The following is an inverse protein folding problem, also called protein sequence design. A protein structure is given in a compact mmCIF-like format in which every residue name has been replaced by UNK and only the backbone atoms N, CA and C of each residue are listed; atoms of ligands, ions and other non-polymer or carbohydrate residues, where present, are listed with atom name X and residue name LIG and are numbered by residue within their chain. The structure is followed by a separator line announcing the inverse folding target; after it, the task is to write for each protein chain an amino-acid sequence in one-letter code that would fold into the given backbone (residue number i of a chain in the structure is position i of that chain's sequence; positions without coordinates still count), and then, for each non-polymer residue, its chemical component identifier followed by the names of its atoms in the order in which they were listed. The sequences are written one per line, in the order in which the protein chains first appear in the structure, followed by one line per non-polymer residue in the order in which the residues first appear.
data_IF_778958849671
#
_entry.id   IF_778958849671
#
_cell.length_a   1.000
_cell.length_b   1.000
_cell.length_c   1.000
_cell.angle_alpha   90.00
_cell.angle_beta   90.00
_cell.angle_gamma   90.00
#
_symmetry.space_group_name_H-M   'P 1'
#
loop_
_entity.id
_entity.type
_entity.pdbx_description
1 polymer ?
#
# COMPACT_ATOMS: atom_id res chain seq x y z
N UNK A 1 -73.31 1.23 155.00
CA UNK A 1 -72.16 2.06 154.43
C UNK A 1 -71.09 1.56 153.30
N UNK A 2 -70.27 0.59 154.11
CA UNK A 2 -69.62 -0.19 152.99
C UNK A 2 -69.70 -0.98 151.94
N UNK A 3 -71.14 -2.00 152.50
CA UNK A 3 -71.74 -2.77 151.62
C UNK A 3 -72.33 -2.46 150.01
N UNK A 4 -72.94 -1.32 150.06
CA UNK A 4 -73.01 -0.47 149.38
C UNK A 4 -71.96 -0.10 148.21
N UNK A 5 -71.02 0.36 149.20
CA UNK A 5 -70.11 1.02 148.04
C UNK A 5 -69.59 0.08 146.85
N UNK A 6 -69.17 -1.72 147.88
CA UNK A 6 -68.81 -2.87 147.15
C UNK A 6 -69.74 -2.98 146.16
N UNK A 7 -71.22 -3.11 145.93
CA UNK A 7 -71.98 -3.31 145.24
C UNK A 7 -72.07 -2.04 143.86
N UNK A 8 -72.14 -0.86 144.30
CA UNK A 8 -71.45 -0.23 143.24
C UNK A 8 -70.22 -0.15 142.43
N UNK A 9 -69.70 -1.03 143.04
CA UNK A 9 -68.00 -0.65 142.40
C UNK A 9 -68.24 -2.26 141.40
N UNK A 10 -68.78 -3.50 142.02
CA UNK A 10 -69.16 -4.44 141.70
C UNK A 10 -70.30 -4.01 140.08
N UNK A 11 -71.40 -3.18 140.38
CA UNK A 11 -71.87 -2.63 138.99
C UNK A 11 -71.30 -1.76 138.23
N UNK A 12 -70.52 -1.37 138.21
CA UNK A 12 -69.55 -0.62 137.65
C UNK A 12 -68.62 -1.42 136.80
N UNK A 13 -67.86 -2.41 137.20
CA UNK A 13 -67.46 -3.17 136.81
C UNK A 13 -68.27 -4.28 135.23
N UNK A 14 -69.15 -4.36 135.83
CA UNK A 14 -70.02 -5.22 135.45
C UNK A 14 -70.64 -4.72 134.08
N UNK A 15 -70.80 -3.40 134.64
CA UNK A 15 -71.39 -2.59 132.92
C UNK A 15 -70.10 -2.24 132.70
N UNK A 16 -68.52 -2.25 132.89
CA UNK A 16 -67.57 -1.78 131.97
C UNK A 16 -67.36 -3.23 131.02
N UNK A 17 -67.66 -4.71 131.37
CA UNK A 17 -67.69 -5.92 130.94
C UNK A 17 -68.33 -6.11 130.23
N UNK A 18 -69.87 -5.17 130.19
CA UNK A 18 -70.62 -5.81 129.14
C UNK A 18 -70.91 -4.66 128.13
N UNK A 19 -69.97 -3.12 127.99
CA UNK A 19 -70.02 -2.99 127.60
C UNK A 19 -68.21 -3.06 126.64
N UNK A 20 -67.19 -3.77 126.87
CA UNK A 20 -66.31 -4.22 126.60
C UNK A 20 -66.57 -5.77 125.64
N UNK A 21 -68.22 -6.44 125.96
CA UNK A 21 -68.77 -7.56 125.28
C UNK A 21 -69.47 -7.06 124.32
N UNK A 22 -70.51 -5.39 124.67
CA UNK A 22 -70.70 -5.24 122.94
C UNK A 22 -70.07 -4.78 121.97
N UNK A 23 -68.94 -4.17 122.16
CA UNK A 23 -67.94 -3.53 121.65
C UNK A 23 -67.15 -4.82 121.12
N UNK A 24 -67.27 -5.73 121.51
CA UNK A 24 -66.57 -7.20 120.80
C UNK A 24 -67.49 -7.39 119.71
N UNK A 25 -69.01 -7.82 120.33
CA UNK A 25 -69.79 -7.70 119.57
C UNK A 25 -69.93 -7.30 118.06
N UNK A 26 -69.91 -5.98 118.37
CA UNK A 26 -69.81 -5.29 117.30
C UNK A 26 -68.68 -5.04 115.99
N UNK A 27 -67.40 -5.39 116.47
CA UNK A 27 -66.25 -5.56 116.22
C UNK A 27 -65.80 -7.15 115.66
N UNK A 28 -66.96 -8.19 115.85
CA UNK A 28 -67.26 -9.50 115.49
C UNK A 28 -68.14 -9.43 114.27
N UNK A 29 -69.17 -9.01 114.15
CA UNK A 29 -69.90 -8.86 113.27
C UNK A 29 -69.33 -7.59 112.16
N UNK A 30 -68.62 -6.82 112.53
CA UNK A 30 -67.93 -5.96 111.40
C UNK A 30 -66.81 -6.83 110.53
N UNK A 31 -65.95 -7.83 111.73
CA UNK A 31 -65.43 -8.91 110.53
C UNK A 31 -66.02 -10.02 110.34
N UNK A 32 -67.26 -10.30 110.65
CA UNK A 32 -68.20 -11.74 109.22
C UNK A 32 -68.47 -10.86 108.47
N UNK A 33 -68.74 -9.18 108.34
CA UNK A 33 -69.08 -9.05 106.87
C UNK A 33 -68.19 -8.70 106.28
N UNK A 34 -66.92 -8.24 106.45
CA UNK A 34 -65.60 -8.00 105.55
C UNK A 34 -65.21 -9.90 104.95
N UNK A 35 -65.44 -10.71 106.04
CA UNK A 35 -64.83 -12.21 105.94
C UNK A 35 -65.99 -12.49 104.54
N UNK A 36 -67.54 -12.31 104.64
CA UNK A 36 -68.10 -12.32 103.30
C UNK A 36 -68.02 -11.33 102.53
N UNK A 37 -67.67 -10.34 102.09
CA UNK A 37 -67.10 -9.40 101.50
C UNK A 37 -66.13 -10.05 101.02
N UNK A 38 -65.43 -11.18 102.04
CA UNK A 38 -63.79 -11.26 101.20
C UNK A 38 -64.01 -12.21 100.43
N UNK A 39 -65.24 -13.47 100.27
CA UNK A 39 -65.53 -14.46 100.08
C UNK A 39 -66.34 -14.47 98.54
N UNK A 40 -66.81 -13.23 98.64
CA UNK A 40 -68.09 -12.74 97.42
C UNK A 40 -66.54 -12.15 96.63
N UNK A 41 -65.37 -11.76 96.41
CA UNK A 41 -64.69 -11.27 96.11
C UNK A 41 -63.77 -12.48 95.57
N UNK A 42 -63.48 -13.35 96.14
CA UNK A 42 -62.38 -15.03 96.31
C UNK A 42 -63.53 -15.46 95.13
N UNK A 43 -64.87 -15.67 95.58
CA UNK A 43 -65.44 -16.30 94.45
C UNK A 43 -65.46 -15.61 92.92
N UNK A 44 -65.86 -14.29 93.16
CA UNK A 44 -65.73 -13.74 91.57
C UNK A 44 -64.28 -13.93 90.78
N UNK A 45 -63.39 -14.25 91.41
CA UNK A 45 -61.69 -13.92 90.75
C UNK A 45 -61.76 -15.52 90.45
N UNK A 46 -62.00 -16.18 90.87
CA UNK A 46 -61.96 -18.06 90.91
C UNK A 46 -61.54 -18.27 89.79
N UNK A 47 -62.53 -17.86 88.39
CA UNK A 47 -61.99 -18.19 87.24
C UNK A 47 -60.97 -17.29 86.42
N UNK A 48 -60.81 -16.49 87.23
CA UNK A 48 -60.00 -15.61 86.27
C UNK A 48 -58.27 -16.23 86.33
N UNK A 49 -58.01 -16.79 87.06
CA UNK A 49 -56.45 -17.51 86.40
C UNK A 49 -56.72 -18.51 85.14
N UNK A 50 -57.59 -19.48 85.04
CA UNK A 50 -58.47 -19.89 83.89
C UNK A 50 -58.18 -19.28 82.49
N UNK A 51 -59.10 -18.07 82.84
CA UNK A 51 -58.95 -16.99 81.26
C UNK A 51 -57.94 -16.33 81.31
N UNK A 52 -56.77 -16.11 82.09
CA UNK A 52 -55.67 -15.82 81.68
C UNK A 52 -54.59 -16.62 81.29
N UNK A 53 -54.76 -18.02 81.75
CA UNK A 53 -54.11 -19.04 80.94
C UNK A 53 -54.06 -19.36 79.59
N UNK A 54 -55.74 -18.88 78.84
CA UNK A 54 -56.14 -18.90 77.91
C UNK A 54 -56.01 -17.70 77.30
N UNK A 55 -56.24 -16.39 77.91
CA UNK A 55 -55.43 -15.76 76.80
C UNK A 55 -54.06 -15.66 76.53
N UNK A 56 -53.20 -16.20 77.43
CA UNK A 56 -51.81 -16.71 77.19
C UNK A 56 -51.44 -17.31 76.29
N UNK A 57 -52.30 -18.78 76.16
CA UNK A 57 -52.60 -19.01 74.82
C UNK A 57 -52.53 -18.55 73.32
N UNK A 58 -54.00 -17.83 73.49
CA UNK A 58 -54.20 -17.30 72.28
C UNK A 58 -53.28 -16.24 71.85
N UNK A 59 -52.50 -15.10 72.80
CA UNK A 59 -51.36 -14.04 71.91
C UNK A 59 -50.13 -14.59 71.93
N UNK A 60 -49.55 -16.26 72.41
CA UNK A 60 -49.01 -17.16 71.62
C UNK A 60 -49.26 -17.87 70.15
N UNK A 61 -50.37 -17.99 69.92
CA UNK A 61 -50.92 -18.57 68.89
C UNK A 61 -50.52 -17.30 67.76
N UNK A 62 -51.20 -16.44 68.38
CA UNK A 62 -50.97 -14.92 67.14
C UNK A 62 -49.66 -14.50 67.22
N UNK A 63 -48.35 -14.59 67.93
CA UNK A 63 -47.13 -14.19 68.03
C UNK A 63 -46.55 -15.62 66.73
N UNK A 64 -47.18 -16.84 66.93
CA UNK A 64 -46.53 -17.62 66.09
C UNK A 64 -47.46 -17.11 64.72
N UNK A 65 -48.60 -17.01 64.43
CA UNK A 65 -48.83 -16.36 63.22
C UNK A 65 -48.42 -15.33 62.49
N UNK A 66 -48.14 -14.37 63.49
CA UNK A 66 -47.14 -12.85 63.02
C UNK A 66 -45.86 -13.27 62.86
N UNK A 67 -45.22 -14.00 63.30
CA UNK A 67 -43.46 -14.66 62.62
C UNK A 67 -43.77 -15.34 61.33
N UNK A 68 -44.92 -15.86 61.14
CA UNK A 68 -45.28 -17.08 60.05
C UNK A 68 -45.67 -15.90 58.84
N UNK A 69 -46.31 -14.98 59.14
CA UNK A 69 -46.78 -14.47 58.28
C UNK A 69 -45.54 -12.96 57.91
N UNK A 70 -44.51 -12.66 58.74
CA UNK A 70 -43.72 -11.93 58.19
C UNK A 70 -42.28 -12.79 57.50
N UNK A 71 -42.34 -14.12 57.56
CA UNK A 71 -41.71 -14.83 57.02
C UNK A 71 -41.97 -14.89 55.59
N UNK A 72 -43.30 -14.61 55.58
CA UNK A 72 -43.85 -15.36 53.50
C UNK A 72 -44.03 -13.90 53.63
N UNK A 73 -44.42 -12.59 53.93
CA UNK A 73 -43.60 -11.02 53.38
C UNK A 73 -42.61 -11.33 53.01
N UNK A 74 -41.50 -11.56 53.55
CA UNK A 74 -40.21 -11.53 53.13
C UNK A 74 -39.84 -12.32 51.64
N UNK A 75 -40.80 -13.36 51.75
CA UNK A 75 -40.63 -14.02 50.94
C UNK A 75 -41.09 -13.76 49.69
N UNK A 76 -42.09 -13.29 49.82
CA UNK A 76 -43.18 -12.54 48.26
C UNK A 76 -42.02 -11.16 48.01
N UNK A 77 -41.45 -10.67 49.21
CA UNK A 77 -40.58 -9.37 48.65
C UNK A 77 -39.38 -9.93 47.64
N UNK A 78 -38.48 -10.98 48.24
CA UNK A 78 -37.73 -11.42 47.40
C UNK A 78 -38.32 -11.85 46.04
N UNK A 79 -39.27 -12.53 45.99
CA UNK A 79 -39.87 -13.02 44.73
C UNK A 79 -39.89 -11.78 43.98
N UNK A 80 -41.03 -10.84 44.35
CA UNK A 80 -41.21 -9.77 43.69
C UNK A 80 -40.01 -8.94 42.85
N UNK A 81 -38.71 -8.72 43.42
CA UNK A 81 -37.49 -8.06 43.25
C UNK A 81 -37.01 -8.77 42.31
N UNK A 82 -37.15 -10.57 42.40
CA UNK A 82 -36.66 -11.16 40.95
C UNK A 82 -37.71 -11.30 39.83
N UNK A 83 -38.83 -11.01 39.90
CA UNK A 83 -39.81 -10.50 39.13
C UNK A 83 -39.52 -9.25 38.16
N UNK A 84 -39.11 -8.16 39.03
CA UNK A 84 -38.58 -6.89 38.69
C UNK A 84 -37.25 -7.01 37.75
N UNK A 85 -36.53 -7.71 38.78
CA UNK A 85 -35.04 -7.62 37.92
C UNK A 85 -35.23 -8.40 36.38
N UNK A 86 -35.92 -9.98 36.47
CA UNK A 86 -35.98 -10.50 35.34
C UNK A 86 -36.59 -9.50 34.34
N UNK A 87 -37.68 -8.78 34.93
CA UNK A 87 -38.92 -7.99 33.54
C UNK A 87 -37.85 -6.51 33.10
N UNK A 88 -36.57 -6.62 33.52
CA UNK A 88 -35.57 -5.51 33.23
C UNK A 88 -34.37 -6.51 32.48
N UNK A 89 -34.33 -7.26 32.73
CA UNK A 89 -33.43 -8.09 31.63
C UNK A 89 -34.04 -8.35 30.26
N UNK A 90 -35.31 -8.72 30.24
CA UNK A 90 -36.28 -9.22 28.78
C UNK A 90 -36.05 -7.97 28.07
N UNK A 91 -36.46 -6.90 28.86
CA UNK A 91 -36.42 -5.33 28.07
C UNK A 91 -34.86 -5.46 27.39
N UNK A 92 -34.20 -5.46 28.56
CA UNK A 92 -33.19 -5.17 27.52
C UNK A 92 -32.47 -5.97 26.12
N UNK A 93 -32.68 -7.28 26.70
CA UNK A 93 -32.82 -8.12 25.46
C UNK A 93 -33.69 -7.94 24.76
N UNK A 94 -35.19 -7.31 24.32
CA UNK A 94 -36.06 -7.15 23.22
C UNK A 94 -35.27 -5.94 22.52
N UNK A 95 -34.97 -5.00 23.75
CA UNK A 95 -34.30 -3.93 23.23
C UNK A 95 -32.80 -4.09 22.10
N UNK A 96 -32.13 -5.26 22.52
CA UNK A 96 -30.69 -5.46 22.09
C UNK A 96 -31.46 -6.48 20.59
N UNK A 97 -32.64 -7.06 20.98
CA UNK A 97 -32.77 -7.86 19.57
C UNK A 97 -33.35 -6.96 18.71
N UNK A 98 -34.11 -5.93 18.81
CA UNK A 98 -34.67 -4.70 17.67
C UNK A 98 -33.61 -4.22 17.34
N UNK A 99 -32.04 -3.78 17.81
CA UNK A 99 -31.30 -3.10 17.53
C UNK A 99 -30.67 -4.18 16.57
N UNK A 100 -30.46 -5.47 16.14
CA UNK A 100 -29.54 -6.14 15.49
C UNK A 100 -30.84 -6.70 13.94
N UNK A 101 -32.02 -6.43 13.89
CA UNK A 101 -33.48 -6.69 13.35
C UNK A 101 -32.86 -6.82 11.80
N UNK A 102 -32.45 -5.43 11.24
CA UNK A 102 -31.64 -4.59 10.05
C UNK A 102 -30.65 -5.60 9.60
N UNK A 103 -29.71 -6.32 10.90
CA UNK A 103 -28.31 -6.43 10.54
C UNK A 103 -28.17 -7.79 9.11
N UNK A 104 -29.31 -8.62 9.21
CA UNK A 104 -29.30 -9.33 8.05
C UNK A 104 -29.81 -8.92 6.70
N UNK A 105 -30.72 -8.06 6.58
CA UNK A 105 -30.90 -7.52 5.58
C UNK A 105 -29.77 -6.72 4.60
N UNK A 106 -29.06 -6.08 5.24
CA UNK A 106 -27.68 -5.53 5.42
C UNK A 106 -26.41 -6.24 4.62
N UNK A 107 -26.36 -7.48 5.79
CA UNK A 107 -25.62 -8.31 4.96
C UNK A 107 -25.91 -8.95 3.90
N UNK A 108 -27.47 -9.05 3.55
CA UNK A 108 -28.17 -9.51 2.54
C UNK A 108 -27.67 -8.70 0.90
N UNK A 109 -27.83 -7.43 1.35
CA UNK A 109 -27.58 -5.88 0.23
C UNK A 109 -25.79 -6.12 -0.39
N UNK A 110 -25.24 -6.19 0.82
CA UNK A 110 -23.90 -6.21 0.43
C UNK A 110 -23.20 -7.39 0.47
N UNK A 111 -23.74 -8.58 0.21
CA UNK A 111 -23.24 -9.80 -0.06
C UNK A 111 -23.56 -9.97 -1.96
N UNK A 112 -25.03 -8.94 -1.97
CA UNK A 112 -25.25 -9.06 -3.62
C UNK A 112 -24.30 -7.80 -4.15
N UNK A 113 -24.06 -6.86 -3.74
CA UNK A 113 -23.07 -5.82 -4.41
C UNK A 113 -21.31 -6.83 -4.15
N UNK A 114 -21.10 -7.50 -3.62
CA UNK A 114 -19.79 -8.18 -3.69
C UNK A 114 -19.93 -9.40 -4.51
N UNK A 115 -21.10 -9.93 -4.57
CA UNK A 115 -21.44 -10.47 -6.09
C UNK A 115 -21.43 -9.80 -7.54
N UNK A 116 -21.71 -8.50 -7.35
CA UNK A 116 -21.91 -7.95 -8.57
C UNK A 116 -20.54 -7.58 -9.12
N UNK A 117 -19.72 -6.85 -7.42
CA UNK A 117 -18.08 -6.29 -8.08
C UNK A 117 -17.07 -7.22 -8.87
N UNK A 118 -17.63 -8.48 -8.03
CA UNK A 118 -16.97 -9.77 -7.76
C UNK A 118 -16.99 -10.42 -9.66
N UNK A 119 -18.35 -10.22 -10.37
CA UNK A 119 -18.53 -10.32 -11.28
C UNK A 119 -18.28 -9.18 -12.62
N UNK A 120 -18.03 -7.87 -12.39
CA UNK A 120 -17.43 -6.87 -13.04
C UNK A 120 -15.80 -7.40 -12.71
N UNK A 121 -14.86 -7.90 -11.76
CA UNK A 121 -13.37 -8.09 -12.14
C UNK A 121 -13.62 -9.19 -12.57
N UNK A 122 -14.14 -10.37 -12.77
CA UNK A 122 -13.60 -11.59 -13.81
C UNK A 122 -13.97 -10.80 -15.25
N UNK A 123 -14.72 -9.75 -15.68
CA UNK A 123 -14.80 -9.13 -16.87
C UNK A 123 -14.02 -8.66 -17.43
N UNK A 124 -13.29 -7.29 -16.08
CA UNK A 124 -11.81 -7.02 -16.53
C UNK A 124 -11.12 -8.16 -16.62
N UNK A 125 -10.51 -8.91 -15.66
CA UNK A 125 -9.90 -9.60 -15.62
C UNK A 125 -9.93 -10.65 -17.68
N UNK A 126 -11.03 -10.94 -17.93
CA UNK A 126 -10.73 -11.57 -19.49
C UNK A 126 -10.44 -10.24 -20.35
N UNK A 127 -11.13 -9.13 -20.26
CA UNK A 127 -10.77 -8.05 -20.90
C UNK A 127 -9.21 -8.02 -21.10
N UNK A 128 -8.50 -7.49 -19.70
CA UNK A 128 -6.90 -7.20 -19.59
C UNK A 128 -6.38 -8.56 -20.58
N UNK A 129 -6.76 -10.20 -20.23
CA UNK A 129 -5.75 -10.89 -20.73
C UNK A 129 -5.92 -10.86 -22.37
N UNK A 130 -7.51 -10.55 -22.86
CA UNK A 130 -7.45 -10.48 -24.43
C UNK A 130 -6.81 -9.23 -24.77
N UNK A 131 -6.54 -8.66 -23.91
CA UNK A 131 -5.20 -7.22 -24.38
C UNK A 131 -4.05 -7.71 -24.14
N UNK A 132 -3.67 -8.17 -23.54
CA UNK A 132 -2.13 -8.81 -23.18
C UNK A 132 -1.79 -9.65 -24.94
N UNK A 133 -2.86 -10.49 -25.38
CA UNK A 133 -2.86 -11.50 -25.86
C UNK A 133 -2.76 -10.72 -27.40
N UNK A 134 -3.52 -9.23 -27.66
CA UNK A 134 -3.19 -8.53 -28.77
C UNK A 134 -2.12 -8.33 -28.74
N UNK A 135 -1.61 -7.26 -27.41
CA UNK A 135 -0.45 -6.74 -27.49
C UNK A 135 0.96 -7.39 -27.85
N UNK A 136 0.73 -8.95 -27.26
CA UNK A 136 1.59 -9.97 -28.02
C UNK A 136 1.97 -9.98 -29.20
N UNK A 137 0.65 -10.28 -29.38
CA UNK A 137 0.71 -10.18 -31.22
C UNK A 137 1.23 -9.01 -31.90
N UNK A 138 0.62 -7.54 -31.58
CA UNK A 138 1.53 -6.49 -32.17
C UNK A 138 2.89 -6.46 -31.97
N UNK A 139 3.18 -6.52 -30.82
CA UNK A 139 5.21 -6.36 -30.65
C UNK A 139 5.77 -8.48 -31.32
N UNK A 140 4.89 -8.90 -31.69
CA UNK A 140 5.79 -10.28 -32.56
C UNK A 140 5.82 -9.39 -34.10
N UNK A 141 4.31 -9.02 -34.60
CA UNK A 141 4.36 -8.22 -35.90
C UNK A 141 4.95 -6.93 -35.96
N UNK A 142 5.46 -5.69 -35.05
CA UNK A 142 6.31 -5.14 -34.91
C UNK A 142 7.69 -5.12 -35.32
N UNK A 143 8.30 -6.53 -34.26
CA UNK A 143 9.22 -7.18 -34.72
C UNK A 143 10.04 -7.71 -36.07
N UNK A 144 8.70 -8.35 -36.79
CA UNK A 144 8.87 -8.75 -38.45
C UNK A 144 9.17 -7.72 -38.95
N UNK A 145 8.21 -6.32 -39.02
CA UNK A 145 8.34 -5.27 -39.59
C UNK A 145 9.85 -4.38 -39.36
N UNK A 146 9.95 -4.88 -38.95
CA UNK A 146 11.74 -4.30 -38.21
C UNK A 146 12.46 -5.00 -39.34
N UNK A 147 12.52 -6.07 -39.15
CA UNK A 147 13.45 -7.14 -39.66
C UNK A 147 12.89 -6.88 -41.59
N UNK A 148 11.71 -6.82 -42.03
CA UNK A 148 11.33 -6.06 -43.19
C UNK A 148 12.15 -4.93 -44.03
N UNK A 149 11.84 -4.24 -42.95
CA UNK A 149 12.41 -2.84 -43.08
C UNK A 149 14.33 -2.80 -43.59
N UNK A 150 14.78 -3.50 -42.49
CA UNK A 150 15.85 -4.09 -42.69
C UNK A 150 16.28 -4.33 -43.97
N UNK A 151 15.48 -5.52 -44.28
CA UNK A 151 16.13 -6.45 -45.48
C UNK A 151 15.56 -5.48 -46.43
N UNK A 152 14.49 -4.36 -46.95
CA UNK A 152 14.28 -3.49 -47.89
C UNK A 152 15.70 -2.57 -48.12
N UNK A 153 16.03 -1.94 -47.08
CA UNK A 153 16.96 -1.17 -47.34
C UNK A 153 18.31 -1.70 -47.50
N UNK A 154 18.54 -3.23 -47.57
CA UNK A 154 19.96 -3.97 -47.76
C UNK A 154 19.66 -4.06 -49.49
N UNK A 155 18.44 -4.61 -50.02
CA UNK A 155 18.08 -4.64 -51.32
C UNK A 155 17.96 -3.26 -52.43
N UNK A 156 17.81 -2.22 -51.61
CA UNK A 156 17.40 -0.65 -52.30
C UNK A 156 19.00 -0.54 -52.40
N UNK A 157 20.01 -0.82 -51.60
CA UNK A 157 21.55 -0.61 -51.72
C UNK A 157 22.21 -1.50 -52.94
N UNK A 158 21.96 -2.83 -52.81
CA UNK A 158 22.14 -3.44 -53.85
C UNK A 158 21.28 -3.07 -55.00
N UNK A 159 20.33 -2.54 -55.38
CA UNK A 159 19.84 -2.28 -56.64
C UNK A 159 20.54 -1.28 -57.17
N UNK A 160 21.05 -0.30 -56.09
CA UNK A 160 21.55 0.93 -57.07
C UNK A 160 22.84 0.97 -57.39
N UNK A 161 23.67 -0.26 -56.72
CA UNK A 161 25.25 -0.94 -56.59
C UNK A 161 24.65 -2.28 -58.31
N UNK A 162 23.57 -2.50 -58.27
CA UNK A 162 23.29 -2.95 -59.93
C UNK A 162 23.34 -2.12 -61.01
N UNK A 163 22.61 -1.03 -60.80
CA UNK A 163 22.23 0.03 -61.54
C UNK A 163 23.75 0.65 -61.89
N UNK A 164 24.53 1.02 -61.24
CA UNK A 164 26.42 1.46 -61.07
C UNK A 164 26.73 0.45 -62.16
N UNK A 165 27.01 -0.82 -61.66
CA UNK A 165 27.61 -2.00 -62.93
C UNK A 165 26.62 -1.94 -64.25
N UNK A 166 25.72 -1.87 -64.15
CA UNK A 166 25.11 -1.85 -65.36
C UNK A 166 25.55 -1.12 -66.40
N UNK A 167 25.96 0.74 -65.59
CA UNK A 167 25.98 1.45 -66.34
C UNK A 167 27.56 1.70 -66.46
N UNK A 168 28.54 1.06 -66.02
CA UNK A 168 29.66 0.65 -66.35
C UNK A 168 30.16 -0.39 -67.73
N UNK A 169 29.26 -1.69 -67.51
CA UNK A 169 29.23 -2.60 -68.72
C UNK A 169 28.95 -2.14 -69.71
N UNK A 170 27.68 -0.95 -69.87
CA UNK A 170 27.43 -0.46 -71.03
C UNK A 170 28.24 0.16 -72.07
N UNK A 171 29.33 1.30 -70.53
CA UNK A 171 30.17 1.98 -71.24
C UNK A 171 31.26 1.24 -71.59
N UNK A 172 31.77 -0.21 -71.05
CA UNK A 172 32.61 -1.03 -71.38
C UNK A 172 32.07 -1.47 -72.93
N UNK A 173 30.94 -1.65 -73.08
CA UNK A 173 30.49 -2.63 -74.34
C UNK A 173 30.85 -1.31 -75.61
N UNK A 174 30.34 -0.52 -75.32
CA UNK A 174 30.64 0.99 -76.32
C UNK A 174 32.00 0.97 -76.79
N UNK A 175 33.20 0.68 -75.72
CA UNK A 175 34.44 1.05 -75.85
C UNK A 175 34.96 0.11 -76.55
N UNK A 176 33.94 -1.35 -76.32
CA UNK A 176 34.93 -2.43 -77.07
C UNK A 176 34.44 -2.54 -78.70
N UNK A 177 32.76 -2.20 -78.72
CA UNK A 177 32.71 -1.54 -79.78
C UNK A 177 33.25 -0.61 -81.08
N UNK A 178 34.13 -0.05 -80.41
CA UNK A 178 34.49 1.36 -80.65
C UNK A 178 36.51 1.03 -81.04
N UNK A 179 36.71 0.10 -80.48
CA UNK A 179 38.20 -0.62 -80.23
C UNK A 179 38.15 -1.64 -81.57
N UNK A 180 36.60 -2.70 -81.35
CA UNK A 180 36.73 -3.54 -82.84
C UNK A 180 36.63 -2.75 -83.89
N UNK A 181 36.38 -1.16 -84.44
CA UNK A 181 35.94 -0.40 -85.70
C UNK A 181 37.65 -0.21 -85.46
N UNK A 182 38.20 0.51 -84.67
CA UNK A 182 39.82 0.99 -85.17
C UNK A 182 40.61 -0.30 -85.04
N UNK A 183 40.24 -1.26 -84.90
CA UNK A 183 40.98 -2.94 -85.44
C UNK A 183 40.45 -2.89 -86.92
N UNK A 184 39.46 -3.17 -87.17
CA UNK A 184 38.91 -3.58 -88.44
C UNK A 184 39.93 -1.94 -89.57
N UNK A 185 39.83 -0.87 -88.91
CA UNK A 185 40.30 0.21 -89.52
C UNK A 185 42.16 -0.37 -90.01
N UNK A 186 42.78 -0.46 -89.13
CA UNK A 186 44.30 -0.47 -88.76
C UNK A 186 43.97 -2.06 -89.96
N UNK A 187 43.20 -2.90 -89.80
CA UNK A 187 43.57 -4.00 -90.55
C UNK A 187 43.65 -3.30 -92.08
N UNK A 188 42.39 -2.77 -92.82
CA UNK A 188 42.43 -2.08 -93.28
C UNK A 188 43.54 -2.02 -94.08
N UNK A 189 44.50 -0.41 -93.47
CA UNK A 189 45.33 0.28 -93.90
C UNK A 189 46.76 -0.52 -93.68
N UNK A 190 46.90 -1.63 -93.10
CA UNK A 190 47.53 -2.22 -92.84
C UNK A 190 47.53 -3.47 -94.27
N UNK A 191 46.48 -3.69 -94.80
CA UNK A 191 46.56 -4.50 -96.35
C UNK A 191 46.74 -3.96 -97.36
N UNK A 192 46.06 -2.42 -97.71
CA UNK A 192 46.49 -1.29 -98.42
C UNK A 192 47.85 -0.51 -98.55
N UNK A 193 48.68 -0.48 -96.89
CA UNK A 193 49.97 -0.33 -96.97
C UNK A 193 51.10 -1.64 -97.66
N UNK A 194 50.60 -2.61 -97.53
CA UNK A 194 51.34 -3.61 -97.81
C UNK A 194 50.96 -4.13 -99.45
N UNK A 195 50.12 -3.72 -99.89
CA UNK A 195 49.78 -3.53 -101.57
C UNK A 195 50.01 -2.72 -102.02
N UNK A 196 50.53 -1.40 -101.06
CA UNK A 196 51.32 -0.20 -101.78
C UNK A 196 52.90 -1.00 -101.54
N UNK A 197 53.21 -1.16 -100.44
CA UNK A 197 54.69 -2.26 -100.54
C UNK A 197 55.16 -3.65 -101.34
N UNK A 198 54.12 -4.17 -101.84
CA UNK A 198 54.31 -5.05 -102.83
C UNK A 198 54.85 -4.49 -103.75
N UNK A 199 53.83 -3.25 -104.27
CA UNK A 199 54.21 -2.47 -105.65
C UNK A 199 55.27 -1.22 -105.65
N UNK A 200 56.05 -1.63 -104.48
CA UNK A 200 56.91 -0.62 -104.04
C UNK A 200 58.21 -1.50 -104.20
N UNK A 201 58.45 -2.61 -103.65
CA UNK A 201 59.35 -3.64 -103.88
C UNK A 201 59.31 -4.20 -105.43
N UNK A 202 58.54 -3.84 -106.27
CA UNK A 202 58.68 -4.06 -107.27
C UNK A 202 59.09 -3.01 -108.66
N UNK A 203 59.60 -1.62 -107.46
CA UNK A 203 59.63 -0.69 -108.88
C UNK A 203 61.29 -0.06 -107.87
N UNK A 204 61.95 -0.44 -106.38
CA UNK A 204 62.84 0.17 -106.11
C UNK A 204 64.09 -0.93 -105.41
N UNK A 205 65.26 -1.48 -106.16
CA UNK A 205 66.62 -1.49 -105.34
C UNK A 205 67.18 -0.36 -104.77
N UNK A 206 67.46 -0.36 -103.51
CA UNK A 206 68.57 0.39 -103.10
C UNK A 206 67.96 1.56 -102.47
N UNK A 207 68.57 1.87 -101.34
CA UNK A 207 69.57 2.79 -100.59
C UNK A 207 69.80 2.87 -99.34
N UNK A 208 70.42 2.59 -98.29
CA UNK A 208 70.77 2.77 -97.24
C UNK A 208 71.63 4.31 -96.78
N UNK A 209 70.87 4.95 -95.42
CA UNK A 209 72.38 5.10 -94.98
C UNK A 209 71.91 5.67 -93.71
N UNK A 210 71.99 5.50 -92.02
CA UNK A 210 72.70 6.47 -91.25
C UNK A 210 72.03 7.64 -91.45
N UNK A 211 71.73 8.41 -89.46
CA UNK A 211 72.11 9.50 -88.97
C UNK A 211 71.82 9.18 -87.42
N UNK A 212 73.04 9.57 -86.73
CA UNK A 212 73.55 9.67 -85.33
C UNK A 212 73.05 10.88 -85.25
N UNK A 213 71.94 11.75 -84.43
CA UNK A 213 72.60 13.08 -83.70
C UNK A 213 71.06 13.18 -82.95
N UNK A 214 71.13 13.06 -82.01
CA UNK A 214 69.82 13.78 -80.75
C UNK A 214 70.57 13.31 -79.32
N UNK A 215 70.19 14.18 -77.91
CA UNK A 215 70.69 15.05 -78.18
C UNK A 215 70.61 15.70 -76.42
N UNK A 216 71.36 16.52 -75.89
CA UNK A 216 71.57 16.65 -74.67
C UNK A 216 69.92 17.00 -73.72
N UNK A 217 68.79 16.94 -74.35
CA UNK A 217 67.68 16.82 -73.78
C UNK A 217 66.92 15.75 -73.40
N UNK A 218 67.09 14.75 -73.98
CA UNK A 218 66.85 13.16 -73.19
C UNK A 218 67.75 13.00 -71.65
N UNK A 219 68.86 13.86 -71.40
CA UNK A 219 69.91 13.53 -69.83
C UNK A 219 68.50 14.47 -69.45
N UNK A 220 68.12 15.66 -69.84
CA UNK A 220 67.40 16.28 -68.66
C UNK A 220 65.86 15.83 -68.45
N UNK A 221 65.09 15.02 -69.42
CA UNK A 221 64.27 14.66 -69.40
C UNK A 221 64.29 13.35 -68.07
N UNK A 222 65.76 12.21 -68.37
CA UNK A 222 65.61 11.64 -67.63
C UNK A 222 65.94 12.25 -66.17
N UNK A 223 66.66 12.93 -65.82
CA UNK A 223 66.95 13.44 -64.32
C UNK A 223 65.48 14.24 -63.43
N UNK A 224 64.41 14.62 -64.80
CA UNK A 224 63.40 15.05 -64.11
C UNK A 224 62.03 13.92 -63.85
N UNK A 225 62.42 12.58 -65.04
CA UNK A 225 62.06 11.87 -64.47
C UNK A 225 62.30 10.84 -63.35
N UNK A 226 63.45 11.09 -63.34
CA UNK A 226 64.05 10.73 -62.01
C UNK A 226 63.79 10.90 -60.80
N UNK A 227 63.34 12.59 -60.90
CA UNK A 227 62.79 13.42 -59.57
C UNK A 227 61.21 13.03 -59.78
N UNK A 228 60.70 12.67 -60.54
CA UNK A 228 58.88 11.93 -60.07
C UNK A 228 59.23 11.11 -59.88
N UNK A 229 59.98 10.23 -60.10
CA UNK A 229 60.07 8.52 -59.48
C UNK A 229 60.25 8.65 -58.05
N UNK A 230 61.61 9.36 -57.73
CA UNK A 230 61.56 9.24 -56.62
C UNK A 230 60.75 10.53 -55.23
N UNK A 231 59.75 11.06 -55.99
CA UNK A 231 58.53 11.80 -54.75
C UNK A 231 57.66 10.93 -54.90
N UNK A 232 57.31 10.02 -56.18
CA UNK A 232 55.96 9.46 -55.92
C UNK A 232 56.40 8.01 -55.05
N UNK A 233 57.90 7.78 -54.94
CA UNK A 233 58.44 6.22 -53.92
C UNK A 233 58.15 6.95 -52.97
N UNK A 234 58.84 8.15 -52.40
CA UNK A 234 58.90 9.29 -50.94
C UNK A 234 57.34 8.43 -50.88
N UNK A 235 55.87 9.30 -51.33
CA UNK A 235 54.68 9.26 -51.45
C UNK A 235 54.33 8.12 -51.21
N UNK A 236 54.62 6.81 -52.07
CA UNK A 236 54.06 5.61 -51.43
C UNK A 236 54.56 5.00 -49.99
N UNK A 237 56.05 5.54 -49.37
CA UNK A 237 56.74 4.96 -48.67
C UNK A 237 55.64 5.86 -47.28
N UNK A 238 55.34 7.22 -47.21
CA UNK A 238 54.77 7.73 -46.52
C UNK A 238 52.98 7.11 -46.10
N UNK A 239 52.75 6.57 -47.69
CA UNK A 239 51.03 5.91 -47.42
C UNK A 239 51.47 4.73 -46.78
N UNK A 240 52.27 3.80 -47.42
CA UNK A 240 52.68 2.23 -46.67
C UNK A 240 52.92 2.61 -44.84
N UNK A 241 53.68 3.91 -44.26
CA UNK A 241 53.75 3.77 -43.16
C UNK A 241 52.44 3.99 -42.48
N UNK A 242 51.30 5.23 -43.07
CA UNK A 242 50.18 5.50 -42.32
C UNK A 242 49.42 4.03 -42.31
N UNK A 243 49.25 2.95 -43.15
CA UNK A 243 48.71 1.96 -43.40
C UNK A 243 48.87 1.33 -42.24
N UNK A 244 50.54 0.97 -42.14
CA UNK A 244 50.87 0.01 -41.19
C UNK A 244 50.77 0.57 -39.26
N UNK A 245 51.10 2.19 -39.47
CA UNK A 245 50.17 2.77 -38.13
C UNK A 245 48.77 2.39 -37.89
N UNK A 246 48.02 2.64 -38.80
CA UNK A 246 46.45 2.54 -38.86
C UNK A 246 46.25 0.71 -38.45
N UNK A 247 47.25 0.24 -38.91
CA UNK A 247 46.83 -1.57 -38.88
C UNK A 247 47.34 -2.16 -37.40
N UNK A 248 48.19 -1.18 -36.97
CA UNK A 248 48.47 -1.12 -35.36
C UNK A 248 47.77 -0.43 -34.45
N UNK A 249 46.62 -0.29 -34.91
CA UNK A 249 45.54 0.95 -33.87
C UNK A 249 46.26 2.21 -33.16
N UNK A 250 47.50 2.48 -34.01
CA UNK A 250 47.61 4.11 -33.53
C UNK A 250 46.58 5.31 -34.00
N UNK A 251 45.64 5.78 -33.55
CA UNK A 251 44.62 6.64 -34.09
C UNK A 251 45.64 7.86 -33.95
N UNK A 252 45.38 8.86 -35.18
CA UNK A 252 45.78 10.01 -34.66
C UNK A 252 44.82 11.04 -33.73
N UNK A 253 46.15 11.26 -32.78
CA UNK A 253 45.91 12.20 -31.16
C UNK A 253 45.05 13.30 -31.70
N UNK A 254 43.02 13.15 -31.65
CA UNK A 254 42.51 14.15 -31.53
C UNK A 254 41.86 14.17 -30.22
N UNK A 255 42.67 14.69 -29.21
CA UNK A 255 42.82 14.87 -27.72
C UNK A 255 41.61 15.31 -27.27
N UNK A 256 40.46 14.33 -27.04
CA UNK A 256 39.30 15.38 -26.31
C UNK A 256 38.76 13.92 -25.21
N UNK A 257 39.82 13.98 -23.96
CA UNK A 257 39.38 13.21 -22.89
C UNK A 257 38.61 13.71 -21.68
N UNK A 258 37.45 14.17 -21.80
CA UNK A 258 36.56 14.59 -21.34
C UNK A 258 36.45 13.50 -20.27
N UNK A 259 36.94 13.44 -19.06
CA UNK A 259 36.85 12.22 -18.15
C UNK A 259 35.57 11.99 -17.25
N UNK A 260 34.91 11.58 -18.21
CA UNK A 260 33.11 11.40 -17.25
C UNK A 260 33.50 10.59 -16.29
N UNK A 261 33.77 10.79 -15.57
CA UNK A 261 34.00 10.59 -13.45
C UNK A 261 32.22 10.42 -13.35
N UNK A 262 31.73 8.86 -13.24
CA UNK A 262 30.51 8.47 -12.90
C UNK A 262 30.41 8.73 -11.40
N UNK A 263 29.56 9.75 -11.11
CA UNK A 263 29.04 10.23 -9.94
C UNK A 263 29.20 8.40 -9.01
N UNK A 264 29.51 8.70 -7.61
CA UNK A 264 29.41 7.56 -7.11
C UNK A 264 28.20 7.05 -6.28
N UNK A 265 27.68 6.13 -6.43
CA UNK A 265 26.04 5.93 -5.65
C UNK A 265 26.14 6.31 -4.67
N UNK A 266 24.81 7.79 -4.48
CA UNK A 266 24.44 7.64 -3.52
C UNK A 266 23.93 6.82 -2.40
N UNK A 267 23.87 6.92 -1.27
CA UNK A 267 23.01 5.63 -0.37
C UNK A 267 22.33 6.19 0.33
N UNK A 268 21.13 5.66 0.03
CA UNK A 268 19.43 5.99 0.35
C UNK A 268 19.09 4.74 1.81
N UNK A 269 18.46 5.19 2.76
CA UNK A 269 17.69 3.94 3.69
C UNK A 269 16.47 4.35 3.53
N UNK A 270 15.85 3.13 3.24
CA UNK A 270 14.42 3.41 2.47
C UNK A 270 13.92 3.29 4.22
N UNK A 271 14.22 2.90 5.27
CA UNK A 271 13.38 2.79 6.63
C UNK A 271 13.40 3.84 7.28
N UNK A 272 14.21 5.09 6.99
CA UNK A 272 14.18 6.37 7.81
C UNK A 272 14.57 7.84 6.48
N UNK A 273 14.02 7.42 5.18
CA UNK A 273 14.07 8.36 4.29
C UNK A 273 15.29 9.55 4.39
N UNK A 274 16.44 8.94 5.07
CA UNK A 274 17.53 10.08 5.03
C UNK A 274 18.50 9.22 3.90
N UNK A 275 18.97 10.23 2.93
CA UNK A 275 20.42 10.00 2.14
C UNK A 275 21.75 11.01 2.49
N UNK A 276 22.86 9.91 1.97
CA UNK A 276 23.92 9.34 2.66
C UNK A 276 24.46 9.29 4.05
N UNK A 277 23.77 8.87 5.00
CA UNK A 277 24.13 8.31 6.00
C UNK A 277 24.24 7.23 6.45
N UNK A 278 23.24 6.57 6.13
CA UNK A 278 23.76 4.94 6.16
C UNK A 278 22.98 4.04 5.09
N UNK A 279 23.11 2.88 4.56
CA UNK A 279 22.57 2.15 3.94
C UNK A 279 21.28 1.73 4.69
N UNK A 280 20.12 0.97 4.12
CA UNK A 280 19.07 0.47 4.50
C UNK A 280 19.13 -0.59 5.69
N UNK A 281 20.06 -1.64 5.41
CA UNK A 281 20.59 -2.34 6.66
C UNK A 281 21.19 -2.36 7.66
N UNK A 282 22.34 -1.00 7.86
CA UNK A 282 22.54 -0.33 8.92
C UNK A 282 21.52 0.54 9.67
N UNK A 283 20.53 0.75 9.34
CA UNK A 283 19.16 1.72 9.93
C UNK A 283 19.04 1.57 11.59
N UNK A 284 19.09 1.96 12.70
CA UNK A 284 19.05 2.13 13.65
C UNK A 284 17.56 1.57 13.79
N UNK A 285 16.80 2.09 13.10
CA UNK A 285 14.97 1.45 12.95
C UNK A 285 14.91 0.49 12.62
N UNK A 286 16.24 -0.46 12.41
CA UNK A 286 15.39 -1.87 11.88
C UNK A 286 15.64 -3.05 13.02
N UNK A 287 15.57 -2.52 13.93
CA UNK A 287 15.40 -3.18 15.31
C UNK A 287 14.32 -3.10 16.43
N UNK A 288 14.09 -1.38 16.03
CA UNK A 288 12.87 -0.64 17.09
C UNK A 288 11.57 -1.44 16.70
N UNK A 289 10.75 -2.20 17.06
CA UNK A 289 9.27 -2.14 17.50
C UNK A 289 8.18 -1.15 17.09
N UNK A 290 8.79 -0.18 16.80
CA UNK A 290 7.82 1.08 16.43
C UNK A 290 7.71 0.70 14.98
N UNK A 291 6.44 0.98 14.69
CA UNK A 291 5.57 1.25 13.19
C UNK A 291 6.45 2.44 12.52
N UNK A 292 6.53 2.68 11.19
CA UNK A 292 7.26 3.48 10.29
C UNK A 292 6.30 4.56 10.58
N UNK A 293 6.95 5.89 11.13
CA UNK A 293 5.97 7.12 10.83
C UNK A 293 4.86 6.97 9.49
N UNK A 294 3.34 6.80 9.55
CA UNK A 294 2.83 6.94 8.55
C UNK A 294 3.21 8.44 7.79
N UNK A 295 3.42 8.35 6.68
CA UNK A 295 3.76 9.23 5.64
C UNK A 295 2.51 10.73 5.63
N UNK A 296 2.95 11.90 6.23
CA UNK A 296 2.68 13.27 6.01
C UNK A 296 3.02 13.40 4.62
N UNK A 297 2.84 12.75 3.81
CA UNK A 297 3.15 13.91 2.30
C UNK A 297 1.94 15.08 2.32
N UNK A 298 2.94 16.44 2.49
CA UNK A 298 2.23 18.02 2.39
C UNK A 298 1.83 17.95 1.17
N UNK A 299 1.40 17.31 -0.03
CA UNK A 299 1.18 17.41 -0.55
C UNK A 299 0.48 15.92 -1.77
N UNK A 300 -1.32 16.13 -2.21
CA UNK A 300 -1.63 14.72 -2.32
C UNK A 300 -0.95 13.93 -3.30
N UNK A 301 -1.46 12.43 -3.74
CA UNK A 301 -1.11 11.89 -4.69
C UNK A 301 -1.45 12.25 -6.16
N UNK A 302 -0.49 13.00 -7.02
CA UNK A 302 -1.54 13.37 -8.20
C UNK A 302 -1.08 15.36 -8.30
N UNK A 303 -0.56 15.49 -7.21
CA UNK A 303 -0.02 17.26 -7.20
C UNK A 303 0.82 17.32 -8.04
N UNK A 304 0.48 17.95 -9.75
CA UNK A 304 1.63 18.69 -10.40
C UNK A 304 2.45 19.54 -9.45
N UNK A 305 3.92 19.86 -9.42
CA UNK A 305 4.41 20.92 -8.88
C UNK A 305 4.56 21.67 -10.07
N UNK A 306 4.18 23.39 -9.77
CA UNK A 306 4.25 24.21 -10.55
C UNK A 306 5.88 24.28 -11.17
N UNK A 307 5.96 24.48 -12.45
CA UNK A 307 7.01 24.59 -13.03
C UNK A 307 7.21 25.59 -14.25
N UNK A 308 8.16 26.42 -14.28
CA UNK A 308 8.48 27.72 -15.20
C UNK A 308 9.40 26.83 -16.54
N UNK A 309 8.90 26.53 -17.52
CA UNK A 309 9.53 26.79 -18.57
C UNK A 309 10.29 27.31 -19.02
N UNK A 310 9.52 28.87 -18.83
CA UNK A 310 10.67 30.20 -19.11
C UNK A 310 11.77 30.18 -18.67
N UNK A 311 12.40 30.08 -17.03
CA UNK A 311 13.16 30.15 -16.34
C UNK A 311 13.85 29.19 -15.93
N UNK A 312 13.26 27.74 -16.14
CA UNK A 312 13.40 26.22 -15.60
C UNK A 312 13.33 26.22 -14.27
N UNK A 313 12.69 26.80 -13.11
CA UNK A 313 12.76 26.62 -12.32
C UNK A 313 11.27 26.07 -11.63
N UNK A 314 11.07 25.31 -10.45
CA UNK A 314 9.48 25.16 -9.93
C UNK A 314 9.49 26.23 -8.71
N UNK A 315 8.24 25.93 -8.70
CA UNK A 315 7.62 27.27 -7.57
C UNK A 315 6.73 28.18 -8.33
N UNK A 316 6.44 28.12 -9.65
CA UNK A 316 5.36 29.07 -10.48
C UNK A 316 5.56 28.18 -11.54
N UNK A 317 4.01 28.90 -12.39
CA UNK A 317 4.18 28.49 -13.87
C UNK A 317 4.32 29.51 -14.73
N UNK A 318 4.93 29.13 -15.97
CA UNK A 318 5.23 29.72 -16.97
C UNK A 318 4.31 31.39 -17.11
N UNK A 319 3.43 30.75 -16.81
CA UNK A 319 2.31 31.92 -16.94
C UNK A 319 2.36 32.71 -15.83
N UNK A 320 3.32 32.62 -14.84
CA UNK A 320 3.38 33.53 -13.74
C UNK A 320 4.78 34.47 -13.07
N UNK A 321 5.81 33.78 -14.23
CA UNK A 321 6.55 34.07 -14.58
C UNK A 321 6.96 35.42 -14.69
N UNK A 322 7.80 36.16 -13.84
CA UNK A 322 8.53 37.79 -14.10
C UNK A 322 9.34 37.87 -14.89
N UNK A 323 9.42 38.48 -16.20
CA UNK A 323 10.58 38.59 -16.85
C UNK A 323 11.42 39.35 -16.75
N UNK A 324 11.73 39.90 -15.40
CA UNK A 324 12.85 41.23 -15.22
C UNK A 324 13.83 40.62 -14.02
N UNK A 325 13.73 39.21 -13.80
CA UNK A 325 15.29 38.57 -12.80
C UNK A 325 15.73 37.44 -13.91
N UNK A 326 16.68 37.97 -15.04
CA UNK A 326 17.44 37.75 -15.13
C UNK A 326 18.86 38.15 -15.53
#
# INVERSE_FOLDING_TARGET
KKEIARVNELNQKLSGDLEREQEASVKLEHLTKQLKTTEDILEGVKDSPKEIEQLKKEVARVNELNQKLTCDLEKDKGASLKVENLTKQLKTTEDMLEGVKDSPKEIEKLKKEVAEINKQNQKLTEELEKEQVAYGKIKSLTKQLETTEELVKKLEVQLVAEREISKILAGVKERKESLEKQVDSLLKENQELKNKNEMVLSKTNGVETTNNNVNEGESMTIEFLNTIIADQQRKLEQQTELIQRLQNGELPNTTTTRSTRLPTPRLFCDICDMFDLHDTEDCPRQGADTPPPQQSHTYPRGFERPYCETCEMFGHDTAECDPETF
#
